data_IF_751734548982
#
_entry.id   IF_751734548982
#
_cell.length_a   1.000
_cell.length_b   1.000
_cell.length_c   1.000
_cell.angle_alpha   90.00
_cell.angle_beta   90.00
_cell.angle_gamma   90.00
#
_symmetry.space_group_name_H-M   'P 1'
#
loop_
_entity.id
_entity.type
_entity.pdbx_description
1 polymer ?
#
# COMPACT_ATOMS: atom_id res chain seq x y z
N UNK A 1 -12.11 26.59 10.97
CA UNK A 1 -11.14 25.79 10.90
C UNK A 1 -10.51 24.77 12.44
N UNK A 2 -10.32 23.95 12.95
CA UNK A 2 -9.45 23.37 13.64
C UNK A 2 -8.18 23.49 14.05
N UNK A 3 -7.49 24.09 14.74
CA UNK A 3 -5.72 24.08 15.10
C UNK A 3 -5.31 22.97 15.37
N UNK A 4 -4.02 22.64 14.61
CA UNK A 4 -3.11 21.45 15.17
C UNK A 4 -3.25 20.00 14.31
N UNK A 5 -3.50 19.66 12.96
CA UNK A 5 -3.01 18.77 12.33
C UNK A 5 -2.24 19.26 11.32
N UNK A 6 -0.86 19.69 11.49
CA UNK A 6 0.35 19.85 10.84
C UNK A 6 0.47 18.15 10.28
N UNK A 7 -0.04 18.41 8.75
CA UNK A 7 0.27 16.71 7.93
C UNK A 7 1.56 16.61 7.67
N UNK A 8 2.63 15.99 8.93
CA UNK A 8 4.26 16.08 8.20
C UNK A 8 4.62 15.38 7.34
N UNK A 9 5.38 15.78 6.78
CA UNK A 9 6.82 14.54 5.80
C UNK A 9 7.08 13.72 6.88
N UNK A 10 7.34 12.37 6.33
CA UNK A 10 8.02 11.42 7.22
C UNK A 10 8.67 10.86 6.31
N UNK A 11 10.36 10.99 6.53
CA UNK A 11 11.34 10.34 5.54
C UNK A 11 11.34 9.14 5.12
N UNK A 12 11.20 8.35 6.40
CA UNK A 12 11.46 6.74 6.42
C UNK A 12 10.22 6.28 5.69
N UNK A 13 8.76 6.76 5.39
CA UNK A 13 7.71 5.98 4.90
C UNK A 13 7.67 5.50 3.44
N UNK A 14 8.48 5.89 2.75
CA UNK A 14 8.68 4.94 1.59
C UNK A 14 9.35 3.72 1.81
N UNK A 15 10.61 3.67 2.65
CA UNK A 15 11.60 2.44 2.78
C UNK A 15 10.48 1.62 4.10
N UNK A 16 9.66 2.46 5.32
CA UNK A 16 8.81 1.00 5.72
C UNK A 16 8.08 0.39 4.64
N UNK A 17 6.92 1.11 3.91
CA UNK A 17 6.25 0.28 2.99
C UNK A 17 6.88 -0.50 1.59
N UNK A 18 8.61 -0.14 1.50
CA UNK A 18 9.15 -1.12 1.01
C UNK A 18 9.00 -2.11 1.68
N UNK A 19 9.69 -2.17 3.09
CA UNK A 19 9.45 -3.38 3.73
C UNK A 19 8.21 -4.00 3.86
N UNK A 20 7.07 -3.49 4.34
CA UNK A 20 6.29 -4.07 3.99
C UNK A 20 5.84 -5.44 2.85
N UNK A 21 5.88 -4.58 1.96
CA UNK A 21 5.80 -5.54 0.40
C UNK A 21 6.86 -6.46 0.45
N UNK A 22 7.89 -6.70 0.75
CA UNK A 22 8.63 -7.56 0.95
C UNK A 22 8.24 -8.30 1.67
N UNK A 23 8.01 -8.34 2.94
CA UNK A 23 6.83 -9.29 3.94
C UNK A 23 5.95 -9.63 3.55
N UNK A 24 4.94 -8.84 2.40
CA UNK A 24 3.71 -9.70 1.75
C UNK A 24 4.15 -10.23 0.78
N UNK A 25 4.94 -10.29 0.08
CA UNK A 25 5.55 -11.05 -0.81
C UNK A 25 6.18 -12.01 -0.53
N UNK A 26 7.22 -12.44 0.63
CA UNK A 26 7.77 -13.63 1.28
C UNK A 26 6.35 -14.73 1.91
N UNK A 27 5.28 -13.70 2.34
CA UNK A 27 3.88 -14.66 2.94
C UNK A 27 3.38 -15.70 1.36
N UNK A 28 3.32 -14.63 0.85
CA UNK A 28 2.94 -15.57 -0.72
C UNK A 28 3.85 -16.61 -1.29
N UNK A 29 4.85 -16.48 -1.37
CA UNK A 29 5.94 -17.02 -1.70
C UNK A 29 5.87 -18.11 -0.72
N UNK A 30 5.76 -18.13 0.54
CA UNK A 30 5.97 -19.41 1.60
C UNK A 30 4.75 -20.23 1.58
N UNK A 31 3.24 -19.47 1.26
CA UNK A 31 2.16 -19.67 1.42
C UNK A 31 2.22 -21.16 -0.11
N UNK A 32 2.44 -21.04 -1.23
CA UNK A 32 3.13 -21.80 -2.34
C UNK A 32 3.43 -22.86 -2.24
N UNK A 33 5.00 -22.54 -1.60
CA UNK A 33 6.12 -23.68 -0.92
C UNK A 33 4.73 -24.71 -0.54
N UNK A 34 4.44 -24.58 0.23
CA UNK A 34 3.40 -24.98 1.64
C UNK A 34 2.13 -25.62 0.95
N UNK A 35 1.81 -25.25 0.15
CA UNK A 35 0.73 -25.73 -0.97
C UNK A 35 1.41 -26.69 -1.61
N UNK A 36 2.37 -27.01 -2.17
CA UNK A 36 3.22 -27.68 -3.03
C UNK A 36 3.87 -28.58 -2.35
N UNK A 37 3.98 -28.54 -1.28
CA UNK A 37 4.28 -29.82 -0.29
C UNK A 37 3.12 -30.41 0.32
N UNK A 38 1.88 -30.15 -0.03
CA UNK A 38 0.56 -31.00 0.86
C UNK A 38 0.65 -30.39 1.96
N UNK A 39 1.58 -28.96 2.51
CA UNK A 39 1.05 -29.02 4.01
C UNK A 39 0.28 -27.58 3.66
N UNK A 40 -1.24 -27.78 3.84
CA UNK A 40 -2.54 -27.13 3.60
C UNK A 40 -2.68 -26.15 5.24
N UNK A 41 -2.34 -27.05 6.31
CA UNK A 41 -2.30 -26.57 7.62
C UNK A 41 -1.52 -25.31 7.12
N UNK A 42 -0.35 -25.46 7.21
CA UNK A 42 0.75 -24.31 7.35
C UNK A 42 0.48 -23.34 6.08
N UNK A 43 -0.04 -23.59 5.04
CA UNK A 43 -0.30 -22.19 4.25
C UNK A 43 -1.51 -21.30 4.48
N UNK A 44 -2.60 -22.06 5.34
CA UNK A 44 -3.76 -21.80 6.33
C UNK A 44 -2.99 -20.90 7.32
N UNK A 45 -2.52 -20.95 8.05
CA UNK A 45 -1.82 -20.20 8.90
C UNK A 45 -1.07 -19.06 8.50
N UNK A 46 -0.14 -19.02 7.53
CA UNK A 46 0.07 -18.10 6.87
C UNK A 46 -0.75 -16.82 6.20
N UNK A 47 -2.04 -17.51 5.34
CA UNK A 47 -3.00 -16.70 5.13
C UNK A 47 -3.67 -15.99 5.99
N UNK A 48 -3.83 -16.39 7.33
CA UNK A 48 -3.88 -15.35 8.59
C UNK A 48 -3.38 -14.19 8.79
N UNK A 49 -1.92 -14.47 8.41
CA UNK A 49 -0.98 -13.60 9.03
C UNK A 49 -0.93 -12.10 7.70
N UNK A 50 -0.92 -12.66 6.65
CA UNK A 50 -1.06 -11.83 5.28
C UNK A 50 -2.03 -10.79 5.20
N UNK A 51 -3.67 -11.48 5.60
CA UNK A 51 -4.49 -10.82 5.93
C UNK A 51 -4.06 -9.84 7.21
N UNK A 52 -3.56 -9.29 8.18
CA UNK A 52 -2.84 -8.88 9.46
C UNK A 52 -1.79 -8.03 8.46
N UNK A 53 -1.23 -8.31 7.81
CA UNK A 53 -0.01 -7.31 7.88
C UNK A 53 -0.33 -6.52 6.56
N UNK A 54 -0.88 -7.13 5.37
CA UNK A 54 -1.38 -6.10 4.66
C UNK A 54 -2.82 -5.01 4.86
N UNK A 55 -3.63 -5.10 6.02
CA UNK A 55 -4.42 -4.88 7.16
C UNK A 55 -3.26 -3.53 7.18
N UNK A 56 -2.62 -4.07 8.00
CA UNK A 56 -1.68 -2.78 8.32
C UNK A 56 -0.77 -2.04 7.85
N UNK A 57 -0.30 -2.75 6.40
CA UNK A 57 0.25 -1.78 5.72
C UNK A 57 -0.85 -1.01 4.94
N UNK A 58 -2.08 -1.63 4.42
CA UNK A 58 -3.32 -0.20 3.87
C UNK A 58 -3.22 0.67 5.10
N UNK A 59 -3.59 0.13 6.23
CA UNK A 59 -3.44 1.36 7.24
C UNK A 59 -2.80 2.29 7.13
N UNK A 60 -1.65 2.40 7.03
CA UNK A 60 -0.38 2.76 7.13
C UNK A 60 -0.47 4.23 5.88
N UNK A 61 -0.25 3.49 4.63
CA UNK A 61 -0.77 4.25 3.43
C UNK A 61 -1.75 5.53 3.46
N UNK A 62 -3.14 4.55 4.11
CA UNK A 62 -4.50 5.85 3.98
C UNK A 62 -3.88 6.83 5.07
N UNK A 63 -3.31 6.51 6.51
CA UNK A 63 -3.43 7.71 7.60
C UNK A 63 -1.98 8.32 7.15
N UNK A 64 -0.93 7.88 6.39
CA UNK A 64 0.38 9.04 6.44
C UNK A 64 0.39 9.37 4.88
N UNK A 65 0.48 8.05 4.29
CA UNK A 65 0.88 8.16 2.16
C UNK A 65 -0.17 9.35 1.81
N UNK A 66 -1.65 8.82 2.01
CA UNK A 66 -2.60 9.47 1.22
C UNK A 66 -3.32 10.72 1.77
N UNK A 67 -3.11 10.86 3.01
CA UNK A 67 -3.43 12.23 3.61
C UNK A 67 -2.48 13.11 3.92
N UNK A 68 -0.95 13.08 3.39
CA UNK A 68 -0.43 13.63 2.72
C UNK A 68 -0.13 13.96 1.38
N UNK A 69 -0.35 13.59 0.55
CA UNK A 69 -0.66 13.53 -1.00
C UNK A 69 -1.59 14.63 -0.87
N UNK A 70 -2.85 13.70 -0.40
CA UNK A 70 -4.22 14.78 -0.63
C UNK A 70 -3.99 16.45 -0.32
N UNK A 71 -2.81 16.82 0.78
CA UNK A 71 -2.64 17.87 1.59
C UNK A 71 -2.10 19.19 0.61
N UNK A 72 -0.76 18.08 -0.24
CA UNK A 72 0.33 18.84 -0.67
C UNK A 72 -0.40 18.69 -1.99
N UNK A 73 -0.72 18.16 -2.51
CA UNK A 73 -1.50 18.37 -4.15
C UNK A 73 -2.47 19.29 -4.31
N UNK A 74 -2.38 20.13 -5.07
CA UNK A 74 -3.35 21.48 -5.04
C UNK A 74 -4.44 20.60 -6.16
N UNK A 75 -5.89 21.56 -5.85
CA UNK A 75 -6.88 20.90 -6.84
C UNK A 75 -6.76 20.72 -8.10
N UNK A 76 -6.63 21.33 -8.74
CA UNK A 76 -6.19 20.98 -10.24
C UNK A 76 -4.72 20.11 -10.72
N UNK A 77 -4.18 19.60 -9.37
CA UNK A 77 -2.74 18.98 -10.31
C UNK A 77 -3.45 17.63 -10.66
N UNK A 78 -2.80 16.97 -11.63
CA UNK A 78 -3.54 16.40 -12.61
C UNK A 78 -3.26 14.53 -11.87
N UNK A 79 -1.82 14.32 -10.81
CA UNK A 79 -1.65 13.88 -10.33
C UNK A 79 -2.43 13.43 -8.80
N UNK A 80 -3.73 13.81 -8.83
CA UNK A 80 -4.88 13.73 -7.75
C UNK A 80 -5.68 12.65 -8.50
N UNK A 81 -5.44 12.49 -9.66
CA UNK A 81 -6.43 11.02 -10.13
C UNK A 81 -5.87 9.57 -9.99
N UNK A 82 -4.55 10.00 -10.01
CA UNK A 82 -3.94 8.86 -9.95
C UNK A 82 -3.58 8.28 -8.72
N UNK A 83 -3.73 9.15 -7.54
CA UNK A 83 -3.34 8.89 -5.93
C UNK A 83 -4.99 8.55 -5.78
N UNK A 84 -5.85 9.05 -6.24
CA UNK A 84 -6.91 8.70 -6.01
C UNK A 84 -7.34 6.82 -6.35
N UNK A 85 -6.47 6.46 -7.90
CA UNK A 85 -7.06 5.34 -8.41
C UNK A 85 -6.11 4.28 -7.87
N UNK A 86 -4.85 4.57 -7.24
CA UNK A 86 -3.77 4.39 -6.09
C UNK A 86 -4.88 3.84 -5.31
N UNK A 87 -5.62 4.66 -4.58
CA UNK A 87 -6.37 4.38 -3.18
C UNK A 87 -7.41 3.07 -3.65
N UNK A 88 -7.73 3.65 -4.29
CA UNK A 88 -9.64 2.23 -4.76
C UNK A 88 -8.08 1.10 -4.96
N UNK A 89 -7.37 0.84 -5.96
CA UNK A 89 -7.01 -0.28 -6.08
C UNK A 89 -6.02 -1.21 -4.65
N UNK A 90 -5.85 -0.67 -3.95
CA UNK A 90 -4.89 -1.14 -2.98
C UNK A 90 -6.10 -1.68 -1.81
N UNK A 91 -7.12 -0.94 -1.70
CA UNK A 91 -8.54 -1.46 -0.76
C UNK A 91 -9.72 -2.14 -1.64
N UNK A 92 -9.58 -2.21 -3.05
CA UNK A 92 -10.03 -3.65 -3.68
C UNK A 92 -9.02 -4.63 -3.53
N UNK A 93 -7.29 -4.83 -3.65
CA UNK A 93 -6.56 -6.31 -3.14
C UNK A 93 -6.89 -6.44 -1.67
N UNK A 94 -7.09 -5.25 -0.82
CA UNK A 94 -7.27 -5.74 0.68
C UNK A 94 -8.65 -6.44 0.93
N UNK A 95 -9.69 -6.14 0.15
CA UNK A 95 -11.28 -7.43 0.21
C UNK A 95 -11.05 -8.11 -0.48
N UNK A 96 -10.13 -8.43 -1.61
CA UNK A 96 -9.63 -9.38 -2.05
C UNK A 96 -9.20 -10.78 -1.21
N UNK A 97 -8.39 -10.33 -0.35
CA UNK A 97 -7.51 -10.72 0.55
C UNK A 97 -8.24 -11.37 1.48
N UNK A 98 -9.49 -10.34 1.74
CA UNK A 98 -10.08 -10.47 3.12
C UNK A 98 -11.17 -11.61 2.44
N UNK A 99 -12.32 -11.76 1.92
CA UNK A 99 -12.81 -12.61 1.12
C UNK A 99 -12.10 -13.99 1.05
N UNK A 100 -10.69 -13.64 0.11
CA UNK A 100 -10.25 -15.17 -0.03
C UNK A 100 -10.21 -16.02 1.68
N UNK A 101 -9.54 -15.27 2.37
CA UNK A 101 -9.24 -15.82 4.23
C UNK A 101 -10.56 -16.08 4.90
N UNK A 102 -11.97 -15.17 4.29
CA UNK A 102 -12.57 -15.86 5.10
C UNK A 102 -13.54 -17.32 4.67
N UNK A 103 -13.58 -17.40 2.85
CA UNK A 103 -13.91 -18.55 2.59
C UNK A 103 -13.04 -19.91 3.27
N UNK A 104 -11.29 -19.81 2.71
CA UNK A 104 -10.95 -20.82 3.83
C UNK A 104 -10.97 -21.07 4.98
N UNK A 105 -12.18 -20.52 5.94
CA UNK A 105 -11.70 -20.54 6.99
C UNK A 105 -13.27 -21.13 6.93
N UNK A 106 -14.34 -20.96 6.34
CA UNK A 106 -15.25 -21.65 6.48
C UNK A 106 -15.21 -23.12 5.65
N UNK A 107 -14.37 -23.23 5.12
CA UNK A 107 -14.39 -24.46 3.55
C UNK A 107 -13.02 -25.60 4.24
N UNK A 108 -13.74 -26.33 5.03
CA UNK A 108 -12.38 -27.28 4.98
C UNK A 108 -12.70 -28.46 4.48
N UNK A 109 -12.96 -28.67 2.92
CA UNK A 109 -12.63 -29.40 2.20
C UNK A 109 -12.40 -29.13 0.64
N UNK A 110 -11.72 -28.09 0.22
CA UNK A 110 -11.37 -27.25 -0.83
C UNK A 110 -10.04 -27.87 -1.39
N UNK A 111 -9.70 -28.14 -2.63
CA UNK A 111 -8.55 -28.70 -3.20
C UNK A 111 -7.43 -27.91 -3.02
N UNK A 112 -6.09 -28.45 -2.97
CA UNK A 112 -4.73 -27.20 -2.70
C UNK A 112 -4.79 -27.08 -4.15
N UNK A 113 -5.41 -27.76 -5.08
CA UNK A 113 -5.11 -26.76 -6.72
C UNK A 113 -5.73 -25.77 -6.40
N UNK A 114 -7.47 -25.71 -6.44
CA UNK A 114 -8.16 -24.47 -6.18
C UNK A 114 -7.58 -23.38 -5.52
N UNK A 115 -6.80 -23.82 -4.30
CA UNK A 115 -6.27 -22.67 -3.34
C UNK A 115 -5.18 -22.01 -4.12
N UNK A 116 -4.49 -22.87 -4.79
CA UNK A 116 -3.23 -22.51 -5.67
C UNK A 116 -3.39 -21.49 -6.44
N UNK A 117 -4.53 -21.98 -7.25
CA UNK A 117 -4.82 -20.92 -8.57
C UNK A 117 -5.70 -19.69 -8.17
N UNK A 118 -6.60 -19.65 -6.85
CA UNK A 118 -6.89 -18.24 -6.43
C UNK A 118 -5.90 -17.45 -5.91
N UNK A 119 -4.60 -18.47 -4.78
CA UNK A 119 -3.57 -17.49 -3.98
C UNK A 119 -2.63 -16.90 -5.73
N UNK A 120 -2.33 -17.54 -6.87
CA UNK A 120 -1.94 -16.64 -8.00
C UNK A 120 -2.14 -15.44 -8.39
N UNK A 121 -3.64 -15.78 -8.54
CA UNK A 121 -4.33 -14.37 -8.88
C UNK A 121 -3.94 -13.48 -7.78
N UNK A 122 -4.81 -13.85 -6.47
CA UNK A 122 -3.69 -12.38 -5.31
C UNK A 122 -2.70 -12.13 -5.79
N UNK A 123 -1.55 -13.03 -5.71
CA UNK A 123 -0.10 -12.84 -5.74
C UNK A 123 -0.01 -11.90 -7.42
N UNK A 124 -0.41 -11.93 -8.35
CA UNK A 124 -0.16 -11.03 -9.41
C UNK A 124 -1.16 -9.80 -9.30
N UNK A 125 -2.36 -9.79 -8.79
CA UNK A 125 -3.06 -8.34 -8.28
C UNK A 125 -1.84 -7.39 -7.36
N UNK A 126 -1.69 -8.14 -6.08
CA UNK A 126 -0.78 -7.24 -5.25
C UNK A 126 0.64 -7.13 -5.92
N UNK A 127 1.49 -7.88 -6.50
CA UNK A 127 2.93 -7.67 -7.14
C UNK A 127 2.56 -6.43 -8.14
N UNK A 128 1.57 -6.37 -8.86
CA UNK A 128 1.08 -5.29 -10.21
C UNK A 128 0.73 -3.91 -9.21
N UNK A 129 -0.19 -4.42 -8.19
CA UNK A 129 -0.45 -3.03 -7.27
C UNK A 129 1.66 -2.58 -6.87
N UNK A 130 2.15 -3.28 -6.24
CA UNK A 130 3.10 -3.00 -5.60
C UNK A 130 4.01 -1.74 -6.66
N UNK A 131 4.17 -2.59 -7.93
CA UNK A 131 5.01 -1.78 -8.89
C UNK A 131 4.46 0.07 -9.37
N UNK A 132 3.24 -0.43 -9.71
CA UNK A 132 2.45 0.77 -9.86
C UNK A 132 2.68 1.53 -8.84
N UNK A 133 2.42 1.30 -7.44
CA UNK A 133 2.65 2.18 -6.15
C UNK A 133 3.96 2.78 -6.68
N UNK A 134 5.35 2.06 -6.45
CA UNK A 134 6.82 2.10 -6.11
C UNK A 134 7.10 3.55 -7.17
N UNK A 135 6.30 2.83 -9.01
CA UNK A 135 7.19 3.78 -10.07
C UNK A 135 6.09 4.75 -10.05
N UNK A 136 4.81 4.83 -9.90
CA UNK A 136 4.18 6.38 -10.23
C UNK A 136 3.85 6.43 -8.95
N UNK A 137 3.36 6.91 -7.68
CA UNK A 137 2.67 7.07 -6.46
C UNK A 137 3.94 7.36 -5.24
N UNK A 138 5.04 6.65 -5.31
CA UNK A 138 6.21 7.15 -4.47
C UNK A 138 7.11 8.29 -5.09
N UNK A 139 7.22 8.60 -6.52
CA UNK A 139 7.83 9.77 -6.44
C UNK A 139 7.34 10.83 -6.11
N UNK A 140 5.98 11.06 -6.41
CA UNK A 140 5.07 12.50 -5.78
C UNK A 140 5.30 12.57 -4.06
N UNK A 141 5.57 11.29 -3.20
CA UNK A 141 5.73 11.72 -1.76
C UNK A 141 6.82 13.05 -1.88
N UNK A 142 7.20 13.66 -1.44
CA UNK A 142 8.48 14.80 -1.43
C UNK A 142 8.37 15.57 -0.43
N UNK A 143 9.08 16.20 0.63
CA UNK A 143 8.81 17.22 1.28
C UNK A 143 8.41 18.16 0.36
N UNK A 144 7.59 18.81 1.50
CA UNK A 144 6.90 20.25 1.05
C UNK A 144 8.04 20.88 0.72
N UNK A 145 7.92 21.94 -0.44
CA UNK A 145 8.88 22.81 -0.71
C UNK A 145 9.05 23.97 -0.06
N UNK A 146 9.96 24.64 0.85
CA UNK A 146 9.70 25.51 1.39
C UNK A 146 9.59 26.69 0.83
N UNK A 147 8.60 27.66 0.78
CA UNK A 147 8.58 28.66 -0.41
C UNK A 147 9.52 29.40 0.05
N UNK A 148 10.78 29.82 -0.91
CA UNK A 148 12.44 30.17 -0.69
C UNK A 148 11.68 32.07 -1.22
N UNK A 149 11.92 32.64 0.14
CA UNK A 149 11.41 33.81 0.55
C UNK A 149 12.52 34.85 0.23
N UNK A 150 12.57 34.97 -1.48
CA UNK A 150 13.78 35.73 -2.16
C UNK A 150 13.06 37.50 -1.49
N UNK A 151 13.45 37.47 -0.37
CA UNK A 151 13.37 38.69 -0.09
C UNK A 151 13.75 39.63 -0.96
N UNK A 152 13.21 40.48 -2.06
CA UNK A 152 13.48 41.47 -2.19
C UNK A 152 14.23 42.83 -1.48
N UNK A 153 15.16 42.56 -1.76
CA UNK A 153 16.11 43.71 -1.28
C UNK A 153 16.04 44.89 -2.77
N UNK A 154 15.29 46.14 -2.66
CA UNK A 154 15.51 46.96 -3.57
C UNK A 154 15.04 48.32 -1.82
N UNK A 155 16.28 48.79 -1.72
CA UNK A 155 16.45 50.44 -1.80
C UNK A 155 17.92 51.06 -2.70
N UNK A 156 17.48 52.25 -3.44
CA UNK A 156 16.82 53.43 -3.49
C UNK A 156 17.55 53.98 -4.43
N UNK A 157 16.77 54.83 -5.41
CA UNK A 157 18.03 55.96 -6.21
C UNK A 157 18.37 56.80 -5.28
N UNK A 158 19.63 57.27 -5.48
CA UNK A 158 20.55 58.46 -5.06
C UNK A 158 20.91 59.22 -6.15
#
# INVERSE_FOLDING_TARGET
>A
MAPGTNIAYHPELIEQLRRDHLSLLGLLASMEEASLAGDMPAALSQLHTLKRELQAHVLLEKVRLYVYLDHQLSTNDPSRALVKQMRHRISAVANTVGAFVDHYRTSAHESALTFMGELESIAQLLVSHIQEEEDLLYPLYRPAQEATTVSRQSPSAG
#
